data_IF_652819593710
#
_entry.id   IF_652819593710
#
_cell.length_a   1.000
_cell.length_b   1.000
_cell.length_c   1.000
_cell.angle_alpha   90.00
_cell.angle_beta   90.00
_cell.angle_gamma   90.00
#
_symmetry.space_group_name_H-M   'P 1'
#
loop_
_entity.id
_entity.type
_entity.pdbx_description
1 polymer ?
#
# COMPACT_ATOMS: atom_id res chain seq x y z
N UNK A 1 -12.40 26.17 -7.15
CA UNK A 1 -12.35 24.70 -7.34
C UNK A 1 -13.28 23.75 -6.97
N UNK A 2 -13.91 24.23 -5.68
CA UNK A 2 -15.25 23.22 -5.50
C UNK A 2 -16.29 22.98 -6.21
N UNK A 3 -16.33 24.85 -6.76
CA UNK A 3 -17.87 24.79 -7.05
C UNK A 3 -17.79 23.83 -8.67
N UNK A 4 -16.13 24.11 -9.99
CA UNK A 4 -16.02 23.25 -10.78
C UNK A 4 -15.94 21.71 -10.31
N UNK A 5 -15.50 21.43 -9.42
CA UNK A 5 -15.86 20.41 -8.98
C UNK A 5 -17.06 19.17 -9.12
N UNK A 6 -18.16 19.61 -8.37
CA UNK A 6 -19.45 19.11 -8.38
C UNK A 6 -20.07 19.53 -9.70
N UNK A 7 -19.35 20.80 -10.76
CA UNK A 7 -20.23 21.02 -12.10
C UNK A 7 -20.01 19.26 -13.30
N UNK A 8 -18.66 18.94 -12.97
CA UNK A 8 -18.56 17.66 -13.16
C UNK A 8 -18.66 16.33 -12.81
N UNK A 9 -19.61 17.07 -11.66
CA UNK A 9 -20.11 15.44 -10.92
C UNK A 9 -19.28 14.76 -10.06
N UNK A 10 -17.94 15.38 -9.51
CA UNK A 10 -17.31 15.11 -8.31
C UNK A 10 -17.48 15.50 -7.25
N UNK A 11 -17.26 14.11 -5.99
CA UNK A 11 -17.40 14.98 -4.82
C UNK A 11 -15.80 15.79 -4.09
N UNK A 12 -15.85 16.75 -4.26
CA UNK A 12 -14.58 17.51 -3.59
C UNK A 12 -14.77 16.90 -2.15
N UNK A 13 -13.38 16.98 -1.58
CA UNK A 13 -12.84 16.84 -0.37
C UNK A 13 -11.83 17.92 0.32
N UNK A 14 -11.83 18.83 1.14
CA UNK A 14 -10.86 19.54 1.48
C UNK A 14 -9.93 19.12 2.34
N UNK A 15 -8.46 18.99 1.90
CA UNK A 15 -7.54 18.28 2.80
C UNK A 15 -6.68 19.62 2.54
N UNK A 16 -6.20 19.99 3.42
CA UNK A 16 -4.64 20.91 3.97
C UNK A 16 -2.97 20.15 3.51
N UNK A 17 -2.66 21.32 3.06
CA UNK A 17 -1.77 20.24 2.64
C UNK A 17 -0.61 20.20 3.66
N UNK A 18 -0.33 18.58 3.52
CA UNK A 18 0.78 17.91 4.08
C UNK A 18 1.28 16.95 3.66
N UNK A 19 2.78 16.14 3.80
CA UNK A 19 3.19 15.42 3.02
C UNK A 19 2.17 13.88 3.31
N UNK A 20 2.55 13.35 1.95
CA UNK A 20 1.00 12.12 1.85
C UNK A 20 -0.50 12.51 2.45
N UNK A 21 -0.42 13.76 2.44
CA UNK A 21 -2.03 14.08 2.02
C UNK A 21 -2.85 13.66 3.04
N UNK A 22 -4.05 13.58 3.30
CA UNK A 22 -4.31 12.75 4.28
C UNK A 22 -5.11 11.33 4.29
N UNK A 23 -5.43 10.89 2.09
CA UNK A 23 -5.48 9.42 2.09
C UNK A 23 -3.73 8.88 2.28
N UNK A 24 -3.02 9.08 1.53
CA UNK A 24 -1.87 8.82 1.76
C UNK A 24 -1.02 8.23 2.95
N UNK A 25 -1.53 8.99 4.16
CA UNK A 25 -1.26 9.49 5.39
C UNK A 25 -1.70 7.80 6.08
N UNK A 26 -3.09 7.24 5.56
CA UNK A 26 -3.57 6.95 6.30
C UNK A 26 -3.14 4.97 5.78
N UNK A 27 -3.15 5.07 4.19
CA UNK A 27 -2.88 3.91 3.83
C UNK A 27 -1.80 3.40 4.29
N UNK A 28 -0.28 4.27 4.12
CA UNK A 28 1.09 3.84 4.32
C UNK A 28 1.09 3.41 5.87
N UNK A 29 0.42 3.83 6.88
CA UNK A 29 0.78 3.24 8.28
C UNK A 29 0.03 1.87 8.52
N UNK A 30 -1.38 2.32 7.96
CA UNK A 30 -1.88 0.78 7.58
C UNK A 30 -1.08 -0.51 6.54
N UNK A 31 -0.27 -0.13 5.86
CA UNK A 31 0.26 -1.19 4.76
C UNK A 31 1.70 -1.59 5.72
N UNK A 32 2.31 -0.42 6.73
CA UNK A 32 3.54 -0.60 7.30
C UNK A 32 2.78 -1.88 8.83
N UNK A 33 1.71 -1.11 9.39
CA UNK A 33 1.41 -2.55 10.14
C UNK A 33 0.95 -3.65 9.78
N UNK A 34 0.65 -3.85 8.58
CA UNK A 34 0.35 -5.05 7.98
C UNK A 34 1.65 -6.02 7.79
N UNK A 35 2.54 -4.79 7.38
CA UNK A 35 3.81 -5.91 7.00
C UNK A 35 4.30 -6.32 8.60
N UNK A 36 4.63 -5.40 9.35
CA UNK A 36 4.87 -6.06 11.10
C UNK A 36 3.64 -6.98 11.61
N UNK A 37 2.62 -7.21 11.18
CA UNK A 37 1.72 -8.68 11.68
C UNK A 37 2.46 -9.76 10.25
N UNK A 38 3.14 -9.54 9.26
CA UNK A 38 3.41 -10.84 8.40
C UNK A 38 4.87 -10.76 9.04
N UNK A 39 5.67 -10.22 9.29
CA UNK A 39 7.24 -10.51 10.12
C UNK A 39 6.99 -11.07 11.36
N UNK A 40 5.91 -10.64 12.03
CA UNK A 40 5.48 -11.41 13.51
C UNK A 40 4.88 -12.49 13.53
N UNK A 41 4.90 -12.88 12.33
CA UNK A 41 4.16 -14.56 11.58
C UNK A 41 2.83 -14.20 12.24
N UNK A 42 2.31 -13.22 12.59
CA UNK A 42 0.82 -13.70 13.50
C UNK A 42 -0.68 -13.76 12.49
N UNK A 43 -0.33 -13.94 11.54
CA UNK A 43 -0.88 -14.05 9.54
C UNK A 43 -0.43 -13.68 8.91
N UNK A 44 -0.95 -15.21 7.43
CA UNK A 44 -0.34 -14.90 6.22
C UNK A 44 -0.95 -13.89 5.52
N UNK A 45 0.01 -13.44 3.90
CA UNK A 45 -0.65 -13.00 3.18
C UNK A 45 -1.96 -12.70 3.08
N UNK A 46 -2.69 -13.67 2.52
CA UNK A 46 -4.25 -14.16 2.07
C UNK A 46 -5.41 -13.68 3.44
N UNK A 47 -4.63 -14.44 4.55
CA UNK A 47 -5.64 -13.88 5.74
C UNK A 47 -5.58 -12.20 5.94
N UNK A 48 -4.50 -11.44 5.98
CA UNK A 48 -4.08 -10.04 6.29
C UNK A 48 -5.49 -9.30 5.35
N UNK A 49 -5.42 -10.22 4.03
CA UNK A 49 -5.62 -8.89 2.89
C UNK A 49 -7.64 -9.74 3.03
N UNK A 50 -7.68 -10.81 3.20
CA UNK A 50 -9.10 -11.06 3.61
C UNK A 50 -9.88 -10.16 4.92
N UNK A 51 -8.90 -10.27 5.97
CA UNK A 51 -9.16 -9.59 6.97
C UNK A 51 -9.85 -7.83 6.60
N UNK A 52 -8.82 -7.51 5.72
CA UNK A 52 -8.90 -6.14 5.23
C UNK A 52 -10.24 -6.28 3.97
N UNK A 53 -10.67 -7.29 3.63
CA UNK A 53 -11.80 -6.97 2.58
C UNK A 53 -12.92 -7.09 3.45
N UNK A 54 -13.55 -8.53 4.13
CA UNK A 54 -14.21 -8.89 4.61
C UNK A 54 -14.59 -7.85 5.87
N UNK A 55 -13.79 -7.83 6.98
CA UNK A 55 -13.85 -6.91 8.24
C UNK A 55 -14.03 -5.32 7.70
N UNK A 56 -12.86 -4.69 7.13
CA UNK A 56 -12.86 -3.36 6.74
C UNK A 56 -13.87 -3.02 5.64
N UNK A 57 -14.46 -4.24 4.84
CA UNK A 57 -15.13 -3.60 3.54
C UNK A 57 -14.92 -3.55 2.98
N UNK A 58 -13.20 -3.44 2.29
CA UNK A 58 -12.50 -2.89 1.63
C UNK A 58 -12.47 -3.97 0.31
N UNK A 59 -12.44 -2.91 -1.26
CA UNK A 59 -12.32 -4.20 -2.57
C UNK A 59 -11.45 -4.31 -2.56
N UNK A 60 -10.28 -4.25 -1.92
CA UNK A 60 -9.00 -4.93 -2.28
C UNK A 60 -8.50 -5.01 -1.06
N UNK A 61 -7.19 -6.24 -0.65
CA UNK A 61 -6.81 -6.49 0.49
C UNK A 61 -5.76 -5.61 0.52
N UNK A 62 -5.07 -4.92 1.39
CA UNK A 62 -3.58 -3.87 1.74
C UNK A 62 -2.70 -4.06 0.78
N UNK A 63 -2.29 -5.55 0.85
CA UNK A 63 -1.37 -5.73 -0.51
C UNK A 63 -1.68 -5.83 -1.34
N UNK A 64 -2.80 -6.48 -1.91
CA UNK A 64 -2.93 -6.59 -2.98
C UNK A 64 -3.51 -5.18 -3.62
N UNK A 65 -3.83 -3.73 -2.89
CA UNK A 65 -3.53 -2.16 -2.91
C UNK A 65 -2.21 -2.03 -3.53
N UNK A 66 -1.31 -2.27 -2.14
CA UNK A 66 -0.12 -2.01 -2.84
C UNK A 66 0.53 -2.15 -3.87
N UNK A 67 0.70 -4.05 -4.23
CA UNK A 67 0.81 -4.08 -5.77
C UNK A 67 0.58 -3.28 -6.98
N UNK A 68 -0.85 -2.85 -6.77
CA UNK A 68 -1.51 -2.09 -7.69
C UNK A 68 -1.49 -1.02 -8.28
N UNK A 69 -0.76 0.01 -6.50
CA UNK A 69 -0.79 1.33 -6.47
C UNK A 69 1.12 1.14 -7.36
N UNK A 70 1.97 -0.13 -6.77
CA UNK A 70 3.53 0.25 -7.13
C UNK A 70 4.04 -0.19 -5.51
N UNK A 71 5.05 -0.77 -5.31
CA UNK A 71 5.91 -0.48 -4.50
C UNK A 71 6.55 0.53 -4.13
N UNK A 72 7.33 0.74 -5.44
CA UNK A 72 8.50 1.57 -6.02
C UNK A 72 7.77 2.89 -5.21
N UNK A 73 6.72 3.30 -5.87
CA UNK A 73 5.95 4.68 -5.15
C UNK A 73 5.90 5.01 -3.78
N UNK A 74 4.70 3.51 -3.03
CA UNK A 74 4.99 3.50 -1.98
C UNK A 74 5.78 3.64 -0.84
N UNK A 75 7.66 2.86 -1.42
CA UNK A 75 8.45 3.06 -0.78
C UNK A 75 9.16 4.55 -0.98
N UNK A 76 8.88 5.27 -2.21
CA UNK A 76 9.71 6.36 -2.16
C UNK A 76 8.79 7.65 -1.40
N UNK A 77 7.66 7.36 -1.52
CA UNK A 77 6.43 8.04 -0.82
C UNK A 77 6.78 8.45 1.06
N UNK A 78 6.88 7.14 1.28
CA UNK A 78 7.37 6.84 2.54
C UNK A 78 8.40 7.32 3.33
N UNK A 79 9.72 7.09 2.55
CA UNK A 79 11.02 7.54 2.80
C UNK A 79 10.89 8.99 2.86
N UNK A 80 9.95 9.76 2.15
CA UNK A 80 10.24 11.53 2.15
C UNK A 80 9.36 11.54 3.34
N UNK A 81 8.43 11.12 3.22
CA UNK A 81 7.37 11.01 5.09
C UNK A 81 8.19 10.73 6.02
N UNK A 82 9.00 10.01 5.91
CA UNK A 82 9.98 9.50 7.12
C UNK A 82 10.83 10.73 7.55
N UNK A 83 11.33 11.13 5.93
CA UNK A 83 12.37 12.31 6.18
C UNK A 83 11.77 13.72 6.80
N UNK A 84 10.33 14.09 6.95
CA UNK A 84 9.91 14.81 6.64
C UNK A 84 9.01 14.77 8.16
N UNK A 85 9.09 14.20 8.89
CA UNK A 85 8.53 14.19 9.68
C UNK A 85 9.22 13.42 11.28
N UNK A 86 10.45 12.78 10.78
CA UNK A 86 10.89 11.78 11.60
C UNK A 86 10.03 10.73 12.44
N UNK A 87 9.36 10.34 12.39
CA UNK A 87 8.10 9.36 13.06
C UNK A 87 8.57 8.21 12.41
N UNK A 88 9.01 7.17 13.40
CA UNK A 88 8.88 5.62 12.66
C UNK A 88 7.90 4.93 12.44
N UNK A 89 6.43 5.12 12.62
CA UNK A 89 5.34 5.29 11.53
C UNK A 89 5.60 4.99 10.07
N UNK A 90 6.06 5.86 9.96
CA UNK A 90 6.50 6.02 8.33
C UNK A 90 7.58 5.89 7.92
N UNK A 91 8.45 5.07 8.46
CA UNK A 91 9.92 4.32 7.78
C UNK A 91 9.27 2.95 7.13
N UNK A 92 9.79 3.11 5.53
CA UNK A 92 9.63 1.43 4.92
C UNK A 92 9.75 0.63 5.63
N UNK A 93 8.77 -0.05 6.01
CA UNK A 93 9.25 -1.86 6.52
C UNK A 93 10.41 -2.79 5.89
N UNK A 94 11.01 -3.71 6.24
CA UNK A 94 11.78 -3.98 5.87
C UNK A 94 11.73 -4.73 4.43
N UNK A 95 10.42 -5.35 4.66
CA UNK A 95 9.84 -6.49 3.22
C UNK A 95 9.47 -5.62 2.13
N UNK A 96 9.33 -4.39 2.74
CA UNK A 96 8.87 -3.08 1.19
C UNK A 96 9.91 -2.68 0.94
N UNK A 97 10.98 -3.02 1.14
CA UNK A 97 12.69 -2.51 0.75
C UNK A 97 12.91 -3.79 0.16
N UNK A 98 12.61 -5.09 0.92
CA UNK A 98 13.63 -6.43 0.03
C UNK A 98 12.56 -6.54 -1.43
N UNK A 99 11.40 -6.30 -1.53
CA UNK A 99 10.61 -6.31 -2.33
C UNK A 99 10.73 -4.64 -3.51
N UNK A 100 11.03 -4.04 -3.23
CA UNK A 100 11.65 -2.54 -4.12
C UNK A 100 13.08 -3.25 -4.36
N UNK A 101 13.83 -3.73 -3.84
CA UNK A 101 15.22 -3.94 -4.07
C UNK A 101 15.47 -5.28 -5.26
N UNK A 102 14.42 -6.03 -5.30
CA UNK A 102 14.50 -7.28 -6.01
C UNK A 102 14.03 -7.31 -7.69
N UNK A 103 13.22 -5.50 -7.62
CA UNK A 103 12.34 -5.22 -8.71
C UNK A 103 10.86 -5.81 -8.86
N UNK A 104 10.97 -6.40 -8.02
CA UNK A 104 9.03 -6.58 -7.32
C UNK A 104 8.58 -5.95 -7.17
N UNK A 105 7.78 -5.15 -8.03
CA UNK A 105 6.79 -3.97 -7.91
C UNK A 105 5.62 -3.62 -7.95
N UNK A 106 5.16 -5.30 -7.93
CA UNK A 106 3.10 -5.61 -8.21
C UNK A 106 3.01 -5.77 -9.70
N UNK A 107 1.74 -5.25 -10.25
CA UNK A 107 1.05 -6.06 -10.92
C UNK A 107 1.99 -5.38 -12.37
N UNK A 108 2.60 -3.97 -12.35
CA UNK A 108 2.97 -3.46 -13.29
C UNK A 108 4.26 -4.78 -13.88
N UNK A 109 5.29 -5.18 -12.96
CA UNK A 109 6.45 -6.18 -12.89
C UNK A 109 5.62 -7.90 -12.74
N UNK A 110 4.59 -7.89 -13.00
CA UNK A 110 4.29 -9.25 -12.84
C UNK A 110 4.52 -9.72 -11.17
N UNK A 111 4.95 -8.83 -10.24
CA UNK A 111 5.38 -9.97 -9.20
C UNK A 111 5.09 -8.69 -8.04
N UNK A 112 5.01 -8.52 -7.10
CA UNK A 112 4.92 -7.69 -5.78
C UNK A 112 5.00 -9.34 -4.58
N UNK A 113 3.52 -8.27 -3.76
CA UNK A 113 3.01 -9.44 -2.55
C UNK A 113 2.72 -10.40 -3.48
N UNK A 114 1.84 -10.44 -4.49
CA UNK A 114 1.01 -11.56 -5.01
C UNK A 114 2.18 -11.74 -6.55
N UNK A 115 1.94 -12.94 -7.16
CA UNK A 115 2.41 -12.97 -8.70
C UNK A 115 1.14 -13.04 -9.28
N UNK A 116 1.35 -12.32 -10.57
CA UNK A 116 0.34 -11.83 -11.70
C UNK A 116 0.04 -12.17 -13.07
N UNK A 117 -0.63 -12.63 -13.32
CA UNK A 117 -1.03 -12.83 -14.96
C UNK A 117 -1.99 -11.53 -15.39
N UNK A 118 -1.53 -10.71 -16.00
CA UNK A 118 -2.26 -9.19 -16.28
C UNK A 118 -2.13 -8.80 -14.97
N UNK A 119 -3.54 -8.55 -14.64
CA UNK A 119 -4.28 -8.00 -13.41
C UNK A 119 -4.61 -8.57 -12.50
N UNK A 120 -4.47 -10.31 -12.76
CA UNK A 120 -5.08 -10.83 -11.95
C UNK A 120 -3.97 -11.75 -11.42
N UNK A 121 -4.27 -11.56 -9.96
CA UNK A 121 -3.30 -12.60 -8.97
C UNK A 121 -3.70 -13.92 -9.14
N UNK A 122 -2.58 -14.72 -9.72
CA UNK A 122 -2.46 -16.22 -9.86
C UNK A 122 -1.69 -17.09 -8.50
N UNK A 123 -1.47 -15.93 -7.52
CA UNK A 123 -1.36 -17.06 -6.25
C UNK A 123 -0.20 -15.90 -5.60
N UNK A 124 0.19 -16.35 -3.94
CA UNK A 124 1.17 -15.35 -3.30
C UNK A 124 2.70 -15.57 -3.59
N UNK A 125 3.70 -14.60 -3.77
CA UNK A 125 4.86 -14.50 -3.58
C UNK A 125 5.51 -15.20 -2.68
N UNK A 126 5.79 -16.72 -2.64
CA UNK A 126 7.05 -17.27 -1.71
C UNK A 126 8.45 -16.73 -1.36
N UNK A 127 8.81 -15.91 -2.54
CA UNK A 127 10.36 -15.34 -2.33
C UNK A 127 10.43 -14.13 -1.19
N UNK A 128 9.18 -13.44 -0.81
CA UNK A 128 9.09 -13.04 0.27
C UNK A 128 9.67 -13.21 1.33
N UNK A 129 9.58 -14.48 1.98
CA UNK A 129 10.36 -14.97 3.29
C UNK A 129 11.34 -15.92 2.68
#
# INVERSE_FOLDING_TARGET
VMLFAKLINYTPHKINESNGNASLRLVTAMLNEACEILLESVSDIEDIDRTFTVVYGQRFGIFRLADIVGIERLVSLMEAMFNDYGDKKYKPNPILWKLYRSQQLGVRTGKGFYIYDGDKPIGVNKAIF
#
